data_IF_672466151152
#
_entry.id   IF_672466151152
#
_cell.length_a   1.000
_cell.length_b   1.000
_cell.length_c   1.000
_cell.angle_alpha   90.00
_cell.angle_beta   90.00
_cell.angle_gamma   90.00
#
_symmetry.space_group_name_H-M   'P 1'
#
loop_
_entity.id
_entity.type
_entity.pdbx_description
1 polymer ?
#
# COMPACT_ATOMS: atom_id res chain seq x y z
N UNK A 1 -53.07 38.44 -85.50
CA UNK A 1 -51.61 38.74 -85.90
C UNK A 1 -51.01 39.80 -85.34
N UNK A 2 -49.97 39.20 -84.09
CA UNK A 2 -48.87 40.70 -83.56
C UNK A 2 -47.66 39.14 -83.19
N UNK A 3 -46.95 39.83 -84.64
CA UNK A 3 -45.44 39.02 -84.33
C UNK A 3 -44.68 40.14 -83.40
N UNK A 4 -44.15 39.76 -82.24
CA UNK A 4 -42.74 39.65 -81.30
C UNK A 4 -41.33 39.32 -81.30
N UNK A 5 -40.34 39.97 -81.61
CA UNK A 5 -39.29 39.31 -82.42
C UNK A 5 -38.46 38.57 -80.93
N UNK A 6 -37.77 37.92 -80.97
CA UNK A 6 -37.24 36.92 -80.13
C UNK A 6 -35.81 37.59 -80.05
N UNK A 7 -35.20 38.06 -78.54
CA UNK A 7 -34.07 38.66 -78.45
C UNK A 7 -33.44 37.50 -77.63
N UNK A 8 -32.51 37.13 -78.26
CA UNK A 8 -31.49 35.92 -77.96
C UNK A 8 -30.33 36.56 -77.09
N UNK A 9 -30.72 36.07 -75.15
CA UNK A 9 -29.72 36.41 -74.24
C UNK A 9 -28.75 35.08 -73.85
N UNK A 10 -27.65 35.19 -74.03
CA UNK A 10 -26.74 34.08 -73.87
C UNK A 10 -26.21 34.04 -72.58
N UNK A 11 -27.12 33.51 -71.08
CA UNK A 11 -26.86 33.59 -69.91
C UNK A 11 -25.73 32.36 -69.50
N UNK A 12 -24.42 32.67 -69.67
CA UNK A 12 -23.35 31.39 -69.22
C UNK A 12 -23.60 31.49 -67.86
N UNK A 13 -24.07 29.80 -67.56
CA UNK A 13 -24.20 29.59 -66.06
C UNK A 13 -22.73 29.70 -65.66
N UNK A 14 -22.34 30.31 -64.46
CA UNK A 14 -21.23 29.88 -63.70
C UNK A 14 -21.47 29.30 -62.23
N UNK A 15 -21.49 27.83 -62.37
CA UNK A 15 -21.70 27.28 -61.42
C UNK A 15 -20.54 27.48 -60.04
N UNK A 16 -20.59 27.91 -58.82
CA UNK A 16 -20.06 28.26 -57.91
C UNK A 16 -20.34 27.22 -57.08
N UNK A 17 -19.24 26.68 -56.57
CA UNK A 17 -19.65 25.35 -55.70
C UNK A 17 -19.53 25.90 -53.96
N UNK A 18 -20.88 25.44 -53.99
CA UNK A 18 -21.54 25.62 -52.49
C UNK A 18 -20.37 25.40 -51.82
N UNK A 19 -19.49 26.01 -50.79
CA UNK A 19 -19.08 25.75 -49.67
C UNK A 19 -20.29 25.56 -48.47
N UNK A 20 -20.44 23.94 -48.11
CA UNK A 20 -20.70 23.47 -47.25
C UNK A 20 -20.20 24.32 -45.71
N UNK A 21 -20.66 24.45 -45.35
CA UNK A 21 -20.87 25.25 -43.99
C UNK A 21 -20.47 23.75 -43.07
N UNK A 22 -19.05 24.03 -42.65
CA UNK A 22 -18.57 22.89 -41.68
C UNK A 22 -19.26 23.22 -40.68
N UNK A 23 -20.13 22.18 -40.16
CA UNK A 23 -21.28 22.20 -38.72
C UNK A 23 -19.60 22.47 -37.72
N UNK A 24 -20.42 23.65 -37.06
CA UNK A 24 -19.78 24.51 -36.00
C UNK A 24 -19.37 23.11 -35.26
N UNK A 25 -18.05 22.56 -34.66
CA UNK A 25 -17.49 21.46 -33.59
C UNK A 25 -18.72 21.72 -32.39
N UNK A 26 -19.41 21.20 -31.55
CA UNK A 26 -20.00 21.48 -30.90
C UNK A 26 -18.74 21.76 -29.91
N UNK A 27 -19.66 22.71 -28.79
CA UNK A 27 -18.17 23.01 -27.87
C UNK A 27 -17.81 22.11 -27.26
N UNK A 28 -16.97 21.38 -27.06
CA UNK A 28 -16.09 20.51 -25.83
C UNK A 28 -16.24 21.78 -24.74
N UNK A 29 -17.50 21.43 -23.98
CA UNK A 29 -17.58 21.82 -22.27
C UNK A 29 -15.98 21.57 -21.89
N UNK A 30 -15.79 22.52 -21.60
CA UNK A 30 -14.46 22.97 -20.58
C UNK A 30 -14.62 21.93 -19.24
N UNK A 31 -13.74 21.27 -19.19
CA UNK A 31 -14.11 20.37 -17.64
C UNK A 31 -14.11 21.62 -16.88
N UNK A 32 -14.78 21.27 -15.68
CA UNK A 32 -14.90 21.86 -14.42
C UNK A 32 -14.12 22.52 -13.93
N UNK A 33 -13.24 23.19 -13.33
CA UNK A 33 -12.20 24.09 -12.86
C UNK A 33 -11.71 22.93 -12.18
N UNK A 34 -12.68 22.67 -11.39
CA UNK A 34 -12.16 21.65 -10.03
C UNK A 34 -11.72 20.42 -10.66
N UNK A 35 -11.48 19.53 -12.08
CA UNK A 35 -11.79 18.48 -12.32
C UNK A 35 -10.37 17.88 -12.76
N UNK A 36 -9.84 16.88 -12.08
CA UNK A 36 -8.59 16.60 -12.84
C UNK A 36 -9.01 14.76 -13.21
N UNK A 37 -8.63 14.41 -13.35
CA UNK A 37 -8.25 12.81 -14.69
C UNK A 37 -6.91 12.42 -14.07
N UNK A 38 -7.84 11.15 -13.81
CA UNK A 38 -6.98 9.83 -13.96
C UNK A 38 -6.76 8.29 -14.31
N UNK A 39 -6.05 7.45 -14.61
CA UNK A 39 -5.64 6.37 -15.65
C UNK A 39 -6.04 5.28 -14.54
N UNK A 40 -6.62 4.09 -15.04
CA UNK A 40 -6.73 3.01 -14.47
C UNK A 40 -6.00 2.59 -12.80
N UNK A 41 -4.66 2.96 -12.97
CA UNK A 41 -3.75 3.47 -12.22
C UNK A 41 -3.82 3.91 -10.87
N UNK A 42 -4.67 5.14 -10.95
CA UNK A 42 -5.12 6.56 -10.24
C UNK A 42 -3.30 7.40 -10.27
N UNK A 43 -2.84 7.62 -11.64
CA UNK A 43 -2.01 8.39 -11.64
C UNK A 43 -2.73 9.09 -12.85
N UNK A 44 -2.50 10.45 -12.24
CA UNK A 44 -2.68 11.89 -13.35
C UNK A 44 -2.18 11.85 -14.73
N UNK A 45 -3.47 12.08 -15.41
CA UNK A 45 -2.94 11.93 -17.19
C UNK A 45 -3.84 12.58 -17.58
N UNK A 46 -3.54 13.30 -18.70
CA UNK A 46 -4.17 14.59 -19.61
C UNK A 46 -4.36 14.04 -21.11
N UNK A 47 -4.04 12.78 -21.35
CA UNK A 47 -4.21 11.85 -22.49
C UNK A 47 -5.79 11.41 -21.95
N UNK A 48 -6.48 11.47 -22.77
CA UNK A 48 -8.36 11.74 -22.93
C UNK A 48 -8.88 9.79 -23.31
N UNK A 49 -7.54 9.54 -23.53
CA UNK A 49 -8.15 8.07 -24.24
C UNK A 49 -7.76 6.94 -22.94
N UNK A 50 -6.86 7.61 -21.89
CA UNK A 50 -6.28 6.92 -20.99
C UNK A 50 -7.12 6.71 -19.79
N UNK A 51 -7.81 7.99 -19.66
CA UNK A 51 -8.88 8.78 -18.76
C UNK A 51 -9.57 7.72 -18.26
N UNK A 52 -9.62 6.87 -16.93
CA UNK A 52 -11.00 5.98 -16.30
C UNK A 52 -11.73 6.84 -15.42
N UNK A 53 -10.81 7.81 -14.65
CA UNK A 53 -11.19 8.44 -13.80
C UNK A 53 -11.42 9.91 -13.75
N UNK A 54 -12.50 10.65 -13.06
CA UNK A 54 -12.32 11.91 -12.83
C UNK A 54 -13.00 12.84 -11.42
N UNK A 55 -11.87 13.36 -10.59
CA UNK A 55 -12.52 14.07 -9.62
C UNK A 55 -12.69 15.21 -9.60
N UNK A 56 -13.82 15.46 -8.90
CA UNK A 56 -13.89 17.30 -8.41
C UNK A 56 -13.88 17.45 -7.32
N UNK A 57 -12.75 18.41 -7.28
CA UNK A 57 -12.41 19.10 -5.39
C UNK A 57 -12.27 20.22 -5.67
N UNK A 58 -12.84 21.00 -4.66
CA UNK A 58 -12.55 22.37 -4.88
C UNK A 58 -11.59 22.56 -3.69
N UNK A 59 -10.65 23.69 -3.74
CA UNK A 59 -9.60 24.10 -3.43
C UNK A 59 -9.63 25.99 -2.74
N UNK A 60 -9.15 25.58 -1.19
CA UNK A 60 -8.88 27.24 -0.66
C UNK A 60 -8.07 28.21 -1.65
N UNK A 61 -7.71 29.40 -1.22
CA UNK A 61 -6.56 29.79 -1.81
C UNK A 61 -5.01 29.32 -1.46
N UNK A 62 -4.99 28.63 -0.34
CA UNK A 62 -4.08 27.79 -0.38
C UNK A 62 -3.73 26.43 -0.99
N UNK A 63 -4.87 25.87 -1.43
CA UNK A 63 -4.67 24.88 -2.05
C UNK A 63 -5.14 23.61 -1.30
N UNK A 64 -6.00 23.99 -0.19
CA UNK A 64 -6.15 22.76 0.89
C UNK A 64 -7.74 22.40 0.08
N UNK A 65 -8.14 21.25 -0.01
CA UNK A 65 -9.75 20.67 -0.16
C UNK A 65 -10.70 21.36 0.65
N UNK A 66 -11.68 21.63 0.44
CA UNK A 66 -12.74 21.91 0.94
C UNK A 66 -13.99 21.66 0.52
N UNK A 67 -14.84 21.11 1.56
CA UNK A 67 -15.83 20.38 1.12
C UNK A 67 -15.64 18.86 0.98
N UNK A 68 -16.80 18.40 0.41
CA UNK A 68 -17.23 16.89 -0.49
C UNK A 68 -16.11 16.99 -1.61
N UNK A 69 -15.41 16.09 -1.58
CA UNK A 69 -14.96 15.28 -2.58
C UNK A 69 -15.03 14.32 -3.64
N UNK A 70 -15.64 14.00 -4.75
CA UNK A 70 -16.65 13.22 -5.55
C UNK A 70 -15.62 12.80 -6.69
N UNK A 71 -15.20 11.34 -6.51
CA UNK A 71 -14.91 10.88 -7.71
C UNK A 71 -16.14 9.42 -8.52
N UNK A 72 -15.29 9.50 -9.96
CA UNK A 72 -16.71 9.40 -11.30
C UNK A 72 -16.15 8.46 -11.81
N UNK A 73 -16.69 7.30 -12.46
CA UNK A 73 -16.16 6.48 -13.33
C UNK A 73 -16.22 7.37 -14.73
N UNK A 74 -15.58 7.29 -15.22
CA UNK A 74 -15.06 8.02 -16.77
C UNK A 74 -15.57 6.66 -17.89
N UNK A 75 -16.36 7.09 -19.48
CA UNK A 75 -17.37 8.23 -19.29
C UNK A 75 -18.55 8.13 -18.88
N UNK A 76 -18.68 7.02 -17.93
CA UNK A 76 -20.08 7.14 -17.93
C UNK A 76 -20.61 8.13 -16.62
N UNK A 77 -19.63 8.57 -16.14
CA UNK A 77 -19.96 9.62 -14.92
C UNK A 77 -20.69 9.17 -13.67
N UNK A 78 -20.85 8.07 -13.84
CA UNK A 78 -21.28 7.38 -12.25
C UNK A 78 -20.42 7.59 -11.19
N UNK A 79 -21.19 7.70 -9.94
CA UNK A 79 -20.66 8.11 -8.60
C UNK A 79 -19.37 6.65 -9.08
N UNK A 80 -18.21 7.22 -8.32
CA UNK A 80 -17.45 5.85 -7.81
C UNK A 80 -17.13 6.43 -6.22
N UNK A 81 -16.81 7.38 -5.90
CA UNK A 81 -16.42 7.65 -4.34
C UNK A 81 -16.68 9.17 -3.72
N UNK A 82 -17.18 9.31 -2.96
CA UNK A 82 -17.43 10.83 -1.90
C UNK A 82 -16.75 11.16 -0.85
N UNK A 83 -16.48 11.82 -0.32
CA UNK A 83 -15.85 11.99 0.68
C UNK A 83 -15.60 13.64 1.46
N UNK A 84 -14.25 13.37 2.54
CA UNK A 84 -13.93 14.41 2.66
C UNK A 84 -12.03 14.31 2.76
N UNK A 85 -11.35 14.64 2.10
CA UNK A 85 -9.88 14.93 2.36
C UNK A 85 -9.19 15.55 3.41
N UNK A 86 -7.96 15.27 3.96
CA UNK A 86 -7.17 15.85 4.95
C UNK A 86 -5.94 16.06 3.72
N UNK A 87 -5.94 15.59 2.39
CA UNK A 87 -4.98 15.42 1.89
C UNK A 87 -5.09 14.95 0.34
N UNK A 88 -4.64 14.94 -0.42
CA UNK A 88 -4.89 14.79 -1.90
C UNK A 88 -3.48 13.91 -2.55
N UNK A 89 -2.38 14.07 -1.81
CA UNK A 89 -1.61 14.03 -2.47
C UNK A 89 -0.21 13.02 -1.33
N UNK A 90 0.06 12.35 -0.82
CA UNK A 90 -0.99 11.29 -1.08
C UNK A 90 -2.29 11.49 -0.36
N UNK A 91 -3.43 10.75 -1.01
CA UNK A 91 -4.72 10.83 -0.31
C UNK A 91 -4.56 10.28 0.69
N UNK A 92 -5.68 11.32 1.60
CA UNK A 92 -5.80 10.99 3.31
C UNK A 92 -6.98 11.63 2.81
N UNK A 93 -8.54 10.46 3.09
CA UNK A 93 -9.55 10.94 3.51
C UNK A 93 -9.87 11.04 5.58
N UNK A 94 -10.72 11.29 5.09
CA UNK A 94 -11.30 11.87 6.93
C UNK A 94 -12.85 12.29 6.71
N UNK A 95 -13.53 11.75 7.86
CA UNK A 95 -14.96 11.68 8.43
C UNK A 95 -15.12 10.36 7.50
N UNK A 96 -16.94 10.73 7.27
CA UNK A 96 -17.57 9.54 6.89
C UNK A 96 -17.33 9.55 5.04
N UNK A 97 -16.92 8.15 4.22
CA UNK A 97 -16.42 8.26 2.94
C UNK A 97 -17.69 6.90 2.73
N UNK A 98 -17.59 7.26 1.23
CA UNK A 98 -18.52 6.35 0.83
C UNK A 98 -17.87 5.80 -0.89
N UNK A 99 -18.03 4.72 -1.04
CA UNK A 99 -17.54 3.92 -2.44
C UNK A 99 -18.58 3.81 -3.25
N UNK A 100 -18.71 3.98 -4.67
CA UNK A 100 -19.92 2.59 -5.73
C UNK A 100 -19.01 1.92 -6.25
N UNK A 101 -19.52 0.65 -7.13
CA UNK A 101 -19.79 0.24 -8.01
C UNK A 101 -19.79 0.65 -9.06
N UNK A 102 -19.62 0.32 -10.26
CA UNK A 102 -19.77 1.22 -11.74
C UNK A 102 -21.68 0.83 -11.59
N UNK A 103 -21.77 -0.38 -11.36
CA UNK A 103 -23.66 -0.88 -11.62
C UNK A 103 -24.14 -0.09 -10.54
N UNK A 104 -23.58 0.90 -9.51
CA UNK A 104 -24.21 2.20 -8.64
C UNK A 104 -24.14 1.49 -7.48
N UNK A 105 -24.62 0.26 -6.82
CA UNK A 105 -24.70 -0.56 -5.86
C UNK A 105 -23.17 0.58 -4.75
N UNK A 106 -23.21 0.40 -3.21
CA UNK A 106 -22.40 0.68 -2.86
C UNK A 106 -21.52 -0.69 -2.49
N UNK A 107 -20.32 -0.11 -2.70
CA UNK A 107 -18.89 -0.77 -2.78
C UNK A 107 -18.13 -1.19 -1.16
N UNK A 108 -18.46 0.23 -0.84
CA UNK A 108 -17.82 0.36 0.70
C UNK A 108 -18.47 1.60 1.58
N UNK A 109 -18.99 1.69 2.92
CA UNK A 109 -18.70 3.01 3.44
C UNK A 109 -18.04 2.66 4.50
N UNK A 110 -17.64 4.06 5.49
CA UNK A 110 -17.13 3.93 6.59
C UNK A 110 -16.61 5.46 6.95
N UNK A 111 -16.09 5.58 8.78
CA UNK A 111 -15.10 6.81 8.90
C UNK A 111 -13.71 6.69 8.90
N UNK A 112 -13.13 7.35 8.31
CA UNK A 112 -11.35 7.66 8.16
C UNK A 112 -11.21 8.77 9.03
N UNK A 113 -9.87 7.94 9.26
CA UNK A 113 -8.96 9.58 9.87
C UNK A 113 -8.03 9.72 9.31
N UNK A 114 -7.36 10.54 8.81
CA UNK A 114 -5.89 10.63 8.20
C UNK A 114 -6.07 9.42 7.35
N UNK A 115 -6.70 9.08 6.32
CA UNK A 115 -7.00 7.60 5.48
C UNK A 115 -6.85 6.35 6.01
N UNK A 116 -6.97 6.55 7.39
CA UNK A 116 -7.15 5.38 8.09
C UNK A 116 -8.41 4.65 8.77
N UNK A 117 -8.81 3.87 7.92
CA UNK A 117 -10.70 3.25 7.98
C UNK A 117 -10.53 2.75 9.89
N UNK A 118 -11.92 3.27 10.01
CA UNK A 118 -12.62 3.13 11.53
C UNK A 118 -12.96 1.68 11.66
N UNK A 119 -13.38 1.51 13.08
CA UNK A 119 -14.11 0.05 13.11
C UNK A 119 -15.84 0.10 12.61
N UNK A 120 -16.25 1.48 12.29
CA UNK A 120 -17.77 1.21 11.46
C UNK A 120 -17.41 1.10 9.85
N UNK A 121 -16.32 1.15 9.42
CA UNK A 121 -16.03 0.39 7.68
C UNK A 121 -16.49 -0.76 7.92
N UNK A 122 -17.39 -0.79 6.42
CA UNK A 122 -17.92 -1.94 5.94
C UNK A 122 -18.02 -2.28 4.48
N UNK A 123 -17.83 -2.87 3.56
CA UNK A 123 -17.34 -3.31 2.00
C UNK A 123 -18.72 -4.39 1.76
N UNK A 124 -18.66 -4.50 0.51
CA UNK A 124 -19.76 -4.99 -0.37
C UNK A 124 -19.38 -5.91 -1.50
N UNK A 125 -19.63 -6.40 -2.29
CA UNK A 125 -19.52 -7.43 -3.54
C UNK A 125 -20.26 -5.89 -4.82
N UNK A 126 -20.35 -6.46 -5.56
CA UNK A 126 -21.14 -5.85 -6.66
C UNK A 126 -22.43 -6.08 -6.82
N UNK A 127 -22.78 -7.54 -6.03
CA UNK A 127 -23.87 -7.87 -5.95
C UNK A 127 -24.69 -7.11 -4.74
N UNK A 128 -24.01 -6.64 -3.96
CA UNK A 128 -24.87 -6.30 -2.41
C UNK A 128 -24.53 -6.77 -1.37
N UNK A 129 -23.79 -8.20 -1.73
CA UNK A 129 -23.56 -9.09 -0.44
C UNK A 129 -22.06 -8.23 0.47
N UNK A 130 -22.34 -8.10 1.76
CA UNK A 130 -21.45 -7.71 2.15
C UNK A 130 -20.43 -8.54 2.84
N UNK A 131 -18.96 -7.95 2.73
CA UNK A 131 -17.56 -8.50 2.90
C UNK A 131 -17.07 -8.54 4.22
N UNK A 132 -17.45 -10.12 4.56
CA UNK A 132 -17.08 -9.85 6.39
C UNK A 132 -15.78 -10.59 6.14
N UNK A 133 -14.62 -9.95 6.63
CA UNK A 133 -13.21 -10.03 7.25
C UNK A 133 -13.30 -10.90 8.49
N UNK A 134 -12.96 -12.02 8.52
CA UNK A 134 -12.23 -12.36 10.22
C UNK A 134 -10.52 -12.31 9.97
N UNK A 135 -10.06 -11.98 11.00
CA UNK A 135 -8.65 -11.79 11.46
C UNK A 135 -7.53 -12.08 12.24
N UNK A 136 -7.45 -13.29 12.30
CA UNK A 136 -6.48 -14.14 13.11
C UNK A 136 -5.14 -13.98 13.39
N UNK A 137 -4.27 -13.55 14.39
CA UNK A 137 -2.64 -13.85 14.49
C UNK A 137 -2.31 -15.32 14.43
N UNK A 138 -1.39 -15.56 13.56
CA UNK A 138 -0.46 -16.90 13.73
C UNK A 138 0.61 -17.08 13.85
N UNK A 139 1.29 -17.58 14.24
CA UNK A 139 2.81 -17.83 14.13
C UNK A 139 3.68 -18.34 12.96
N UNK A 140 4.14 -16.74 11.83
CA UNK A 140 4.61 -17.75 10.49
C UNK A 140 6.49 -17.95 10.51
N UNK A 141 7.10 -17.48 11.55
CA UNK A 141 8.41 -18.14 12.36
C UNK A 141 7.86 -18.30 13.76
N UNK A 142 7.90 -19.38 14.60
CA UNK A 142 8.06 -19.16 16.02
C UNK A 142 9.78 -19.16 16.00
N UNK A 143 9.87 -18.91 17.69
CA UNK A 143 10.74 -18.63 18.09
C UNK A 143 11.81 -19.37 17.71
N UNK A 144 12.99 -19.08 16.66
CA UNK A 144 13.89 -18.91 16.32
C UNK A 144 15.64 -18.54 16.65
N UNK A 145 16.58 -18.96 16.84
CA UNK A 145 17.74 -18.24 17.09
C UNK A 145 18.63 -18.83 16.37
N UNK A 146 19.86 -18.31 16.19
CA UNK A 146 21.18 -18.81 15.26
C UNK A 146 22.63 -17.82 16.04
N UNK A 147 23.23 -18.17 15.98
CA UNK A 147 24.59 -17.94 16.40
C UNK A 147 25.30 -17.37 14.78
N UNK A 148 25.43 -15.88 14.85
CA UNK A 148 26.31 -15.41 13.84
C UNK A 148 27.54 -15.24 14.65
N UNK A 149 28.54 -15.17 13.87
CA UNK A 149 30.21 -15.20 14.24
C UNK A 149 30.35 -14.14 14.00
N UNK A 150 31.64 -13.93 14.48
CA UNK A 150 32.34 -12.15 14.33
C UNK A 150 32.82 -11.87 13.12
N UNK A 151 33.13 -10.72 12.13
CA UNK A 151 33.68 -10.68 11.28
C UNK A 151 35.20 -11.01 11.01
N UNK A 152 35.78 -11.36 11.74
CA UNK A 152 37.74 -12.04 11.75
C UNK A 152 37.54 -13.55 12.34
N UNK A 153 36.18 -13.85 12.48
CA UNK A 153 36.09 -15.33 12.96
C UNK A 153 36.55 -16.38 11.30
N UNK A 154 36.40 -17.86 11.86
CA UNK A 154 36.52 -18.69 10.34
C UNK A 154 35.13 -19.06 10.57
N UNK A 155 33.96 -18.76 11.22
CA UNK A 155 32.67 -18.80 10.96
C UNK A 155 31.89 -17.99 10.27
N UNK A 156 30.75 -18.19 9.79
CA UNK A 156 29.85 -17.17 9.16
C UNK A 156 29.15 -16.34 9.64
N UNK A 157 29.47 -14.63 9.65
CA UNK A 157 28.75 -13.67 10.41
C UNK A 157 27.58 -13.54 9.61
N UNK A 158 26.71 -14.05 9.52
CA UNK A 158 25.57 -14.03 8.55
C UNK A 158 24.71 -15.31 9.05
N UNK A 159 23.54 -14.59 8.84
CA UNK A 159 22.15 -16.17 9.04
C UNK A 159 21.15 -15.28 8.08
N UNK A 160 20.00 -16.07 7.17
CA UNK A 160 19.08 -15.52 6.87
C UNK A 160 18.17 -16.49 7.20
N UNK A 161 17.00 -16.22 8.10
CA UNK A 161 15.88 -16.90 8.30
C UNK A 161 14.90 -16.84 7.05
N UNK A 162 14.03 -18.12 6.79
CA UNK A 162 13.51 -17.94 5.79
C UNK A 162 12.04 -17.94 6.55
N UNK A 163 11.14 -17.32 6.18
CA UNK A 163 9.42 -17.18 6.74
C UNK A 163 8.17 -17.38 5.91
N UNK A 164 8.28 -18.33 5.88
CA UNK A 164 6.64 -19.14 5.22
C UNK A 164 5.34 -18.30 5.43
N UNK A 165 4.56 -17.20 4.66
CA UNK A 165 3.32 -16.53 5.22
C UNK A 165 2.17 -17.61 5.12
N UNK A 166 1.32 -17.51 5.99
CA UNK A 166 -0.08 -18.32 5.62
C UNK A 166 -0.78 -17.59 4.67
N UNK A 167 -1.49 -18.66 3.85
CA UNK A 167 -2.63 -17.66 2.98
C UNK A 167 -3.25 -16.15 3.51
N UNK A 168 -3.82 -15.37 2.84
CA UNK A 168 -3.79 -14.52 3.18
C UNK A 168 -3.86 -13.98 4.35
N UNK A 169 -2.62 -13.74 4.46
CA UNK A 169 -1.31 -12.60 5.21
C UNK A 169 -1.49 -11.45 4.91
N UNK A 170 -1.72 -10.25 5.39
CA UNK A 170 -2.28 -8.83 4.93
C UNK A 170 -0.81 -8.31 5.56
N UNK A 171 -0.61 -8.55 6.65
CA UNK A 171 1.09 -7.91 7.41
C UNK A 171 1.63 -9.24 8.00
N UNK A 172 2.40 -8.36 8.90
CA UNK A 172 3.25 -9.14 10.46
C UNK A 172 3.90 -8.71 11.30
N UNK A 173 3.85 -8.97 11.89
CA UNK A 173 4.91 -8.33 13.61
C UNK A 173 5.98 -9.57 14.04
N UNK A 174 7.43 -8.61 13.59
CA UNK A 174 8.13 -9.25 14.29
C UNK A 174 9.01 -8.84 15.46
N UNK A 175 9.80 -9.63 16.24
CA UNK A 175 10.28 -9.43 17.21
C UNK A 175 12.14 -10.12 16.61
N UNK A 176 12.77 -8.98 16.29
CA UNK A 176 14.12 -9.04 16.14
C UNK A 176 15.28 -8.70 17.67
N UNK A 177 16.02 -9.81 17.87
CA UNK A 177 17.32 -9.41 19.12
C UNK A 177 18.35 -10.20 18.53
N UNK A 178 19.67 -9.26 18.50
CA UNK A 178 21.03 -9.56 18.47
C UNK A 178 21.77 -9.40 19.55
N UNK A 179 22.30 -10.61 20.21
CA UNK A 179 23.08 -9.78 21.39
C UNK A 179 24.83 -10.49 21.37
N UNK A 180 25.74 -9.68 21.52
CA UNK A 180 26.61 -10.29 21.73
C UNK A 180 26.71 -11.41 22.51
N UNK A 181 27.97 -12.26 22.49
CA UNK A 181 28.04 -13.60 23.64
C UNK A 181 28.43 -12.90 24.91
N UNK A 182 27.71 -13.86 25.77
CA UNK A 182 28.06 -13.07 27.23
C UNK A 182 26.96 -11.96 28.35
N UNK A 183 25.97 -11.82 26.81
CA UNK A 183 24.80 -10.91 27.78
C UNK A 183 23.65 -11.68 28.26
N UNK A 184 23.26 -11.03 28.59
CA UNK A 184 21.81 -11.47 29.19
C UNK A 184 20.73 -12.17 28.43
N UNK A 185 19.93 -13.34 28.51
CA UNK A 185 18.73 -13.34 27.59
C UNK A 185 17.41 -12.27 27.48
N UNK A 186 17.20 -12.06 26.72
CA UNK A 186 15.47 -11.91 26.78
C UNK A 186 14.44 -12.61 26.92
N UNK A 187 13.40 -12.11 27.38
CA UNK A 187 12.33 -13.03 27.34
C UNK A 187 10.97 -12.61 26.45
N UNK A 188 10.86 -13.97 25.58
CA UNK A 188 10.34 -14.09 24.84
C UNK A 188 8.49 -14.31 25.05
N UNK A 189 8.12 -13.48 24.51
CA UNK A 189 6.39 -14.10 24.37
C UNK A 189 5.89 -14.46 22.76
N UNK A 190 5.17 -15.52 22.65
CA UNK A 190 4.76 -15.48 21.00
C UNK A 190 3.71 -15.12 20.36
N UNK A 191 3.19 -15.51 19.19
CA UNK A 191 1.73 -14.97 18.27
C UNK A 191 0.99 -15.10 19.53
N UNK A 192 0.55 -16.45 20.32
CA UNK A 192 -0.15 -17.05 21.19
C UNK A 192 -0.71 -16.43 22.37
N UNK A 193 0.69 -15.85 22.86
CA UNK A 193 0.21 -14.67 23.71
C UNK A 193 -0.45 -13.46 23.46
N UNK A 194 -0.20 -12.80 22.41
CA UNK A 194 -1.14 -11.56 22.45
C UNK A 194 -2.08 -11.57 21.35
N UNK A 195 -2.15 -12.89 20.76
CA UNK A 195 -3.68 -13.59 20.13
C UNK A 195 -4.90 -12.93 21.03
N UNK A 196 -5.19 -12.88 22.61
CA UNK A 196 -6.03 -12.80 23.35
C UNK A 196 -5.98 -11.09 23.35
N UNK A 197 -5.11 -10.79 23.12
CA UNK A 197 -5.21 -8.84 23.65
C UNK A 197 -5.80 -8.33 22.26
N UNK A 198 -5.75 -8.84 20.99
CA UNK A 198 -6.05 -8.07 19.31
C UNK A 198 -7.43 -8.09 19.27
N UNK A 199 -8.09 -8.79 19.97
CA UNK A 199 -9.76 -8.93 19.56
C UNK A 199 -10.19 -9.32 18.45
N UNK A 200 -10.64 -10.57 18.17
CA UNK A 200 -10.94 -10.88 16.96
C UNK A 200 -12.73 -10.29 16.51
N UNK A 201 -12.32 -9.07 15.96
CA UNK A 201 -13.23 -8.64 14.98
C UNK A 201 -13.48 -7.56 15.10
N UNK A 202 -13.59 -6.61 14.24
CA UNK A 202 -13.83 -5.08 13.43
C UNK A 202 -13.17 -4.37 13.60
N UNK A 203 -11.86 -4.57 14.05
CA UNK A 203 -10.35 -3.16 13.88
C UNK A 203 -9.85 -4.08 12.44
N UNK A 204 -9.41 -2.45 11.75
CA UNK A 204 -8.98 -2.48 10.27
C UNK A 204 -7.03 -3.44 10.17
N UNK A 205 -6.78 -4.06 9.87
CA UNK A 205 -5.43 -4.92 9.62
C UNK A 205 -4.33 -3.83 10.63
N UNK A 206 -4.32 -2.65 9.74
CA UNK A 206 -3.35 -1.69 10.40
C UNK A 206 -3.26 -1.81 11.88
N UNK A 207 -4.24 -1.09 12.48
CA UNK A 207 -4.65 -1.55 13.50
C UNK A 207 -4.49 -2.44 15.03
N UNK A 208 -4.80 -3.47 14.17
CA UNK A 208 -4.50 -5.06 14.78
C UNK A 208 -2.96 -5.29 15.22
N UNK A 209 -2.21 -4.81 14.11
CA UNK A 209 -0.38 -4.86 13.82
C UNK A 209 0.08 -3.88 14.83
N UNK A 210 -0.54 -3.05 15.15
CA UNK A 210 0.32 -2.23 16.21
C UNK A 210 -0.17 -2.65 17.35
N UNK A 211 -1.13 -3.21 17.23
CA UNK A 211 -1.87 -3.51 19.13
C UNK A 211 -0.88 -4.54 19.32
N UNK A 212 -0.97 -5.77 18.41
CA UNK A 212 0.05 -6.74 18.28
C UNK A 212 1.60 -6.61 19.03
N UNK A 213 2.08 -5.59 17.86
CA UNK A 213 2.96 -4.85 18.32
C UNK A 213 3.26 -4.29 19.87
N UNK A 214 2.52 -3.76 20.34
CA UNK A 214 2.87 -2.84 21.51
C UNK A 214 2.71 -4.31 22.71
N UNK A 215 1.61 -5.21 22.64
CA UNK A 215 1.63 -6.01 23.11
C UNK A 215 2.88 -6.68 23.37
N UNK A 216 3.41 -7.32 22.56
CA UNK A 216 4.65 -8.27 22.35
C UNK A 216 6.03 -6.76 22.74
N UNK A 217 5.65 -5.37 22.67
CA UNK A 217 6.85 -5.01 23.28
C UNK A 217 6.44 -5.07 25.34
N UNK A 218 5.78 -4.73 25.31
CA UNK A 218 5.28 -4.93 26.87
C UNK A 218 5.35 -6.30 27.54
N UNK A 219 5.10 -6.99 26.81
CA UNK A 219 5.35 -8.61 27.48
C UNK A 219 6.96 -9.31 27.26
N UNK A 220 7.97 -9.48 28.28
CA UNK A 220 9.05 -9.66 28.85
C UNK A 220 9.98 -8.36 28.57
N UNK A 221 11.30 -9.15 29.23
CA UNK A 221 12.33 -7.68 29.58
C UNK A 221 12.92 -7.69 28.30
N UNK A 222 12.79 -6.41 27.91
CA UNK A 222 13.23 -6.02 26.70
C UNK A 222 14.24 -5.30 27.35
N UNK A 223 15.15 -5.21 28.22
CA UNK A 223 16.77 -4.90 28.23
C UNK A 223 17.58 -4.60 27.22
N UNK A 224 17.43 -3.42 26.72
CA UNK A 224 18.79 -3.12 25.46
C UNK A 224 19.92 -4.09 25.93
N UNK A 225 20.55 -4.28 24.70
CA UNK A 225 22.32 -4.98 24.71
C UNK A 225 23.08 -3.85 25.91
N UNK A 226 23.55 -4.72 27.10
CA UNK A 226 24.59 -4.24 27.76
C UNK A 226 25.90 -4.01 27.51
N UNK A 227 26.29 -3.80 25.82
CA UNK A 227 27.37 -3.62 25.52
C UNK A 227 26.75 -3.37 23.87
N UNK A 228 27.55 -2.00 23.15
CA UNK A 228 27.36 -1.56 21.62
C UNK A 228 27.64 -3.36 20.74
N UNK A 229 26.45 -3.36 20.60
CA UNK A 229 26.29 -4.86 19.57
C UNK A 229 26.83 -4.02 18.27
N UNK A 230 27.17 -4.45 17.01
CA UNK A 230 26.97 -3.98 15.79
C UNK A 230 26.56 -5.11 15.30
N UNK A 231 25.69 -4.80 14.30
CA UNK A 231 25.08 -5.47 12.84
C UNK A 231 24.30 -4.58 12.38
N UNK A 232 23.91 -4.98 10.98
CA UNK A 232 22.62 -5.11 10.07
C UNK A 232 22.01 -5.98 9.80
N UNK A 233 20.71 -5.91 9.04
CA UNK A 233 19.89 -6.40 8.90
C UNK A 233 18.64 -5.99 7.61
N UNK A 234 18.38 -7.08 7.48
CA UNK A 234 17.35 -6.34 6.34
C UNK A 234 15.89 -7.64 6.30
N UNK A 235 14.77 -6.95 6.20
CA UNK A 235 13.76 -7.97 5.37
C UNK A 235 13.33 -7.27 4.28
N UNK A 236 13.53 -8.77 3.71
CA UNK A 236 13.39 -8.88 1.94
C UNK A 236 12.02 -9.83 1.45
N UNK A 237 11.00 -9.91 0.13
CA UNK A 237 10.38 -10.93 -0.09
C UNK A 237 11.42 -11.50 -1.04
N UNK A 238 12.25 -10.43 -1.40
CA UNK A 238 13.24 -10.99 -2.80
C UNK A 238 14.44 -12.41 -2.02
N UNK A 239 14.45 -13.61 -2.83
CA UNK A 239 15.16 -14.78 -2.26
C UNK A 239 16.57 -14.14 -3.54
N UNK A 240 16.37 -13.69 -4.09
CA UNK A 240 17.71 -13.59 -4.85
C UNK A 240 19.10 -12.61 -4.07
N UNK A 241 17.75 -11.66 -3.22
CA UNK A 241 18.58 -10.46 -2.21
C UNK A 241 18.90 -11.19 -1.25
N UNK A 242 18.39 -12.25 -0.85
CA UNK A 242 18.77 -13.12 0.20
C UNK A 242 20.20 -14.27 0.07
N UNK A 243 19.40 -14.56 -1.16
CA UNK A 243 21.21 -15.74 -1.48
C UNK A 243 22.24 -14.17 -1.93
N UNK A 244 22.06 -13.13 -2.62
CA UNK A 244 23.20 -11.59 -2.20
C UNK A 244 23.68 -12.05 -1.25
N UNK A 245 23.25 -11.97 -0.41
CA UNK A 245 23.35 -11.41 1.23
C UNK A 245 24.41 -12.35 1.73
N UNK A 246 23.69 -13.87 1.57
CA UNK A 246 24.96 -14.95 1.62
C UNK A 246 26.05 -15.38 0.72
N UNK A 247 25.84 -14.39 0.00
CA UNK A 247 27.40 -14.57 -0.84
C UNK A 247 27.82 -13.66 -1.05
N UNK A 248 27.75 -12.35 0.00
CA UNK A 248 28.39 -10.84 0.16
C UNK A 248 29.07 -10.69 1.19
N UNK A 249 29.79 -10.01 1.64
CA UNK A 249 29.66 -9.77 3.41
C UNK A 249 28.42 -8.78 3.36
N UNK A 250 27.51 -9.35 3.55
CA UNK A 250 26.11 -9.44 3.96
C UNK A 250 25.16 -7.89 3.21
N UNK A 251 25.64 -7.45 2.40
CA UNK A 251 25.08 -6.37 1.59
C UNK A 251 23.75 -7.21 0.31
N UNK A 252 23.11 -6.04 0.57
CA UNK A 252 22.50 -6.17 -0.64
C UNK A 252 22.18 -4.73 -1.63
N UNK A 253 22.32 -4.93 -2.55
CA UNK A 253 22.33 -3.91 -3.44
C UNK A 253 20.98 -2.90 -3.87
N UNK A 254 19.91 -3.84 -3.65
CA UNK A 254 18.38 -3.09 -3.93
C UNK A 254 18.22 -2.96 -2.48
N UNK A 255 18.80 -2.68 -1.53
CA UNK A 255 18.33 -2.26 -0.52
C UNK A 255 16.72 -1.57 0.07
N UNK A 256 16.78 -0.66 -0.58
CA UNK A 256 15.13 0.27 -0.81
C UNK A 256 14.21 -0.70 -1.33
N UNK A 257 14.26 -1.89 -1.95
CA UNK A 257 13.20 -2.25 -2.50
C UNK A 257 12.72 -3.59 -0.87
N UNK A 258 13.61 -3.40 0.30
CA UNK A 258 13.40 -4.52 1.25
C UNK A 258 12.51 -3.38 1.68
N UNK A 259 11.85 -4.39 2.68
CA UNK A 259 10.42 -3.90 3.53
C UNK A 259 11.56 -2.93 4.87
N UNK A 260 12.36 -3.70 5.10
CA UNK A 260 13.23 -2.93 6.43
C UNK A 260 14.54 -3.33 6.10
N UNK A 261 15.66 -2.50 6.17
CA UNK A 261 16.87 -2.19 6.64
C UNK A 261 17.20 -1.68 7.93
N UNK A 262 17.82 -2.33 8.59
CA UNK A 262 18.44 -1.31 9.89
C UNK A 262 19.97 -1.59 10.11
N UNK A 263 20.96 -0.71 10.41
CA UNK A 263 22.29 -0.39 10.98
C UNK A 263 22.50 -0.22 12.44
N UNK A 264 23.05 -0.88 13.42
CA UNK A 264 23.47 -1.14 14.25
C UNK A 264 22.22 -1.16 15.40
N UNK A 265 20.88 -1.72 14.93
CA UNK A 265 19.75 -1.65 15.57
C UNK A 265 19.46 -3.26 16.21
N UNK A 266 20.11 -3.93 17.57
CA UNK A 266 20.09 -5.00 17.90
C UNK A 266 19.13 -5.38 17.96
N UNK A 267 18.08 -4.33 19.22
CA UNK A 267 16.82 -5.05 19.19
C UNK A 267 15.84 -4.34 18.23
N UNK A 268 14.39 -4.37 17.55
CA UNK A 268 13.24 -4.16 17.06
C UNK A 268 11.83 -5.04 17.36
N UNK A 269 10.78 -4.34 17.87
CA UNK A 269 9.77 -4.85 17.25
C UNK A 269 8.82 -4.26 16.71
N UNK A 270 8.26 -4.59 15.46
CA UNK A 270 7.63 -3.82 14.32
C UNK A 270 6.52 -4.32 13.50
N UNK A 271 5.51 -3.78 13.23
CA UNK A 271 4.13 -4.21 12.67
C UNK A 271 5.09 -3.82 10.97
N UNK A 272 4.21 -4.75 10.58
CA UNK A 272 5.26 -4.15 8.48
C UNK A 272 3.87 -4.93 7.95
N UNK A 273 3.48 -3.76 7.01
CA UNK A 273 1.76 -4.15 6.63
C UNK A 273 2.75 -5.20 5.10
N UNK A 274 2.08 -5.89 4.33
CA UNK A 274 2.51 -6.59 3.53
C UNK A 274 2.03 -6.52 2.10
N UNK A 275 2.30 -6.07 0.78
CA UNK A 275 1.91 -6.47 -0.12
C UNK A 275 1.16 -7.65 -0.17
N UNK A 276 0.07 -7.11 -1.08
CA UNK A 276 -0.95 -9.16 -1.35
C UNK A 276 -0.22 -9.86 -2.29
N UNK A 277 -0.34 -11.28 -2.08
CA UNK A 277 0.28 -12.14 -2.79
C UNK A 277 1.90 -12.16 -1.86
N UNK A 278 2.29 -11.59 -0.95
CA UNK A 278 3.20 -11.84 -0.33
C UNK A 278 3.52 -13.48 0.34
N UNK A 279 4.14 -14.42 0.07
CA UNK A 279 4.21 -15.61 0.46
C UNK A 279 5.49 -16.49 1.55
N UNK A 280 6.57 -15.35 1.11
CA UNK A 280 7.68 -15.65 1.86
C UNK A 280 8.11 -14.37 2.08
N UNK A 281 9.23 -14.56 3.35
CA UNK A 281 9.75 -13.03 3.56
C UNK A 281 11.57 -13.98 4.10
N UNK A 282 12.73 -13.20 3.68
CA UNK A 282 14.05 -13.35 4.43
C UNK A 282 13.97 -12.56 5.57
N UNK A 283 14.43 -12.51 6.18
CA UNK A 283 14.55 -12.02 7.30
C UNK A 283 16.77 -12.11 7.44
N UNK A 284 17.73 -11.23 6.56
CA UNK A 284 18.67 -11.46 6.53
C UNK A 284 19.74 -10.76 7.53
N UNK A 285 20.48 -11.19 8.39
CA UNK A 285 21.31 -10.72 9.60
C UNK A 285 22.35 -10.93 9.96
N UNK A 286 23.39 -9.71 9.91
CA UNK A 286 24.88 -9.98 10.05
C UNK A 286 25.39 -9.23 11.47
N UNK A 287 26.16 -9.65 11.69
CA UNK A 287 27.28 -9.60 12.98
C UNK A 287 28.21 -8.80 12.13
N UNK A 288 28.46 -7.01 13.00
CA UNK A 288 29.58 -6.68 12.23
C UNK A 288 30.95 -6.61 13.43
N UNK A 289 30.82 -7.14 14.35
CA UNK A 289 31.21 -7.00 15.54
C UNK A 289 33.07 -8.00 14.60
N UNK A 290 33.89 -7.34 15.29
CA UNK A 290 35.24 -7.43 14.98
C UNK A 290 35.67 -8.73 15.23
N UNK A 291 35.34 -9.08 16.77
CA UNK A 291 36.17 -10.11 17.49
C UNK A 291 35.30 -11.04 18.64
N UNK A 292 33.73 -10.66 18.08
CA UNK A 292 32.55 -11.39 19.43
C UNK A 292 31.71 -11.89 18.73
N UNK A 293 31.23 -13.04 18.75
CA UNK A 293 30.11 -13.68 18.26
C UNK A 293 28.80 -12.89 18.99
N UNK A 294 27.65 -13.44 18.30
CA UNK A 294 26.55 -12.92 18.62
C UNK A 294 25.61 -13.98 18.27
N UNK A 295 24.24 -13.66 19.25
CA UNK A 295 23.28 -14.87 18.71
C UNK A 295 22.02 -13.46 18.19
N UNK A 296 22.00 -14.25 16.84
CA UNK A 296 20.45 -13.45 16.43
C UNK A 296 18.99 -14.79 16.59
N UNK A 297 18.19 -13.62 17.49
CA UNK A 297 16.91 -14.58 17.65
C UNK A 297 15.33 -13.60 17.11
N UNK A 298 14.50 -14.45 16.25
CA UNK A 298 13.64 -14.39 15.55
C UNK A 298 12.79 -14.83 16.10
N UNK A 299 11.37 -13.75 16.36
CA UNK A 299 10.01 -14.62 16.04
C UNK A 299 9.06 -13.64 14.86
N UNK A 300 8.44 -14.22 14.29
CA UNK A 300 7.60 -13.84 13.31
C UNK A 300 5.64 -14.25 13.36
N UNK A 301 5.49 -12.82 13.81
CA UNK A 301 3.99 -13.36 13.61
C UNK A 301 3.08 -12.83 12.38
N UNK A 302 1.89 -13.57 12.08
CA UNK A 302 0.94 -12.81 10.80
C UNK A 302 -0.43 -12.48 10.91
N UNK A 303 -0.27 -11.84 10.39
CA UNK A 303 -2.07 -11.20 10.62
C UNK A 303 -2.79 -11.91 9.40
N UNK A 304 -3.37 -13.16 9.47
CA UNK A 304 -4.40 -13.86 8.58
C UNK A 304 -5.28 -12.93 8.24
N UNK A 305 -5.78 -12.55 7.22
CA UNK A 305 -7.66 -11.96 7.16
C UNK A 305 -8.47 -12.94 6.00
N UNK A 306 -8.92 -13.72 6.22
CA UNK A 306 -9.87 -14.10 5.26
C UNK A 306 -11.45 -13.54 5.20
N UNK A 307 -11.86 -12.80 4.48
CA UNK A 307 -13.04 -12.49 3.77
C UNK A 307 -13.60 -13.62 3.26
N UNK A 308 -15.22 -13.55 3.50
CA UNK A 308 -16.35 -13.74 3.12
C UNK A 308 -17.22 -12.95 2.47
#
# INVERSE_FOLDING_TARGET
MAQRYALYFLFMLASLPALAQRPKPAAATLPPVDTVYFDRDWERTETLEEVAYARIARHDAAGKTIGTVRDYFYPSWKKQWEGKMAAENPDKPTGLCCGWHENGQVSFRGTYVNGVQQADFRSWHDDGREIKCASQLQDALPLSNATIHCSNCMHTSRKVFTVDLPVGTVGIVYKLDVRDEGQPPISWSTALAVAAVAGSGGAAAPALLSTAATALTKQGNNAPPTVSTKCHWYITPDESAAQQFLATKGTITRDKMCFRAAENTPQETRPLALPAGTRRLYVCVNNDNYTTDATATLSVTALVQTCQ
#
